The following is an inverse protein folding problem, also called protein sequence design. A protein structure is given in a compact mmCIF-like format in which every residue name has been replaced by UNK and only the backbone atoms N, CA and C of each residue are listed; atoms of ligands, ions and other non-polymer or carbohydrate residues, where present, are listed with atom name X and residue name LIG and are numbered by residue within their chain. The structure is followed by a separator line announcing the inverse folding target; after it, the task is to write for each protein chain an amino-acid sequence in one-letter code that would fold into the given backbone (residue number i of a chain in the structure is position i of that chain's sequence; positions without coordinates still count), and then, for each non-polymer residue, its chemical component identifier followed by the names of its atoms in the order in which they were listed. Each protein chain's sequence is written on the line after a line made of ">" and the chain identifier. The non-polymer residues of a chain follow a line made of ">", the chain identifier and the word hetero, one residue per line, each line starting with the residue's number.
data_IF_674842696617
#
_entry.id   IF_674842696617
#
_cell.length_a   1.000
_cell.length_b   1.000
_cell.length_c   1.000
_cell.angle_alpha   90.00
_cell.angle_beta   90.00
_cell.angle_gamma   90.00
#
_symmetry.space_group_name_H-M   'P 1'
#
loop_
_entity.id
_entity.type
_entity.pdbx_description
1 polymer ?
#
# COMPACT_ATOMS: atom_id res chain seq x y z
N UNK A 1 -33.63 4.16 20.74
CA UNK A 1 -33.07 3.50 21.53
C UNK A 1 -31.56 3.39 20.73
N UNK A 2 -30.64 4.58 21.59
CA UNK A 2 -29.32 4.72 20.05
C UNK A 2 -28.27 4.42 21.47
N UNK A 3 -27.21 4.11 20.77
CA UNK A 3 -26.09 3.70 21.54
C UNK A 3 -25.36 4.92 22.45
N UNK A 4 -25.28 5.06 23.74
CA UNK A 4 -24.29 5.88 24.43
C UNK A 4 -23.09 6.30 24.36
N UNK A 5 -22.39 7.50 24.07
CA UNK A 5 -20.90 7.98 24.03
C UNK A 5 -20.38 7.52 25.84
N UNK A 6 -19.29 6.68 26.06
CA UNK A 6 -18.65 6.27 27.13
C UNK A 6 -19.60 4.87 27.60
N UNK A 7 -20.37 4.56 27.54
CA UNK A 7 -21.20 3.32 27.66
C UNK A 7 -20.35 1.91 27.10
N UNK A 8 -20.37 1.18 27.83
CA UNK A 8 -19.63 -0.42 27.25
C UNK A 8 -20.79 -1.61 27.34
N UNK A 9 -21.14 -1.92 25.70
CA UNK A 9 -21.69 -3.26 25.30
C UNK A 9 -21.31 -4.37 25.16
N UNK A 10 -22.25 -5.68 24.95
CA UNK A 10 -21.58 -6.43 24.61
C UNK A 10 -22.09 -6.99 23.15
N UNK A 11 -21.22 -6.93 22.01
CA UNK A 11 -21.53 -7.13 20.90
C UNK A 11 -20.79 -8.18 19.96
N UNK A 12 -21.10 -9.42 18.83
CA UNK A 12 -21.06 -9.77 18.07
C UNK A 12 -19.78 -9.31 16.72
N UNK A 13 -18.93 -9.38 16.54
CA UNK A 13 -18.43 -9.33 15.57
C UNK A 13 -18.65 -10.11 14.16
N UNK A 14 -19.30 -9.52 12.84
CA UNK A 14 -20.44 -10.16 12.36
C UNK A 14 -18.99 -9.78 10.92
N UNK A 15 -18.29 -9.47 10.30
CA UNK A 15 -17.71 -8.73 9.19
C UNK A 15 -16.54 -8.07 10.06
N UNK A 16 -15.20 -8.08 9.43
CA UNK A 16 -14.14 -6.88 9.47
C UNK A 16 -13.93 -5.67 7.54
N UNK A 17 -14.23 -4.98 8.51
CA UNK A 17 -14.12 -3.88 6.98
C UNK A 17 -12.75 -3.29 6.49
N UNK A 18 -12.91 -3.17 5.76
CA UNK A 18 -11.10 -2.53 4.84
C UNK A 18 -10.89 -1.59 5.96
N UNK A 19 -9.17 -1.90 6.50
CA UNK A 19 -8.73 -0.86 7.29
C UNK A 19 -8.60 -1.65 8.59
N UNK A 20 -9.20 -2.70 8.94
CA UNK A 20 -9.09 -3.92 9.53
C UNK A 20 -10.06 -3.57 10.94
N UNK A 21 -11.09 -3.08 10.95
CA UNK A 21 -12.25 -2.87 11.77
C UNK A 21 -13.09 -3.77 11.82
N UNK A 22 -13.20 -4.09 13.22
CA UNK A 22 -14.55 -5.27 12.87
C UNK A 22 -15.43 -4.63 13.17
N UNK A 23 -16.67 -5.03 12.70
CA UNK A 23 -17.73 -4.51 12.36
C UNK A 23 -19.28 -5.21 13.10
N UNK A 24 -19.75 -4.97 14.07
CA UNK A 24 -21.12 -5.54 14.64
C UNK A 24 -22.32 -4.62 15.17
N UNK A 25 -23.06 -4.83 15.56
CA UNK A 25 -24.02 -4.02 15.90
C UNK A 25 -25.06 -4.33 17.36
N UNK A 26 -24.75 -3.04 18.16
CA UNK A 26 -25.47 -2.68 19.09
C UNK A 26 -26.85 -2.26 19.49
N UNK A 27 -27.93 -2.99 19.58
CA UNK A 27 -29.20 -2.72 19.54
C UNK A 27 -29.74 -2.04 17.81
N UNK A 28 -28.78 -2.75 16.51
CA UNK A 28 -29.41 -2.67 15.45
C UNK A 28 -28.78 -1.33 15.16
N UNK A 29 -27.63 -0.56 15.75
CA UNK A 29 -26.34 0.35 15.58
C UNK A 29 -25.24 -0.16 15.37
N UNK A 30 -25.14 0.22 13.92
CA UNK A 30 -23.39 -0.74 13.45
C UNK A 30 -22.83 0.28 14.30
N UNK A 31 -21.51 -0.44 15.18
CA UNK A 31 -20.20 0.24 15.56
C UNK A 31 -19.17 -0.71 15.25
N UNK A 32 -17.72 -0.03 14.75
CA UNK A 32 -16.68 -0.24 14.22
C UNK A 32 -15.88 -0.28 15.96
N UNK A 33 -14.84 -1.24 15.57
CA UNK A 33 -13.96 -1.83 17.06
C UNK A 33 -12.39 -2.58 16.03
N UNK A 34 -11.72 -1.65 16.44
CA UNK A 34 -10.27 -2.22 16.55
C UNK A 34 -10.15 -3.17 16.48
N UNK A 35 -8.92 -4.35 16.57
CA UNK A 35 -8.08 -5.54 17.08
C UNK A 35 -9.33 -6.17 17.78
N UNK A 36 -10.34 -6.56 16.50
CA UNK A 36 -11.28 -7.76 17.09
C UNK A 36 -11.20 -8.65 15.48
N UNK A 37 -11.93 -10.23 15.64
CA UNK A 37 -11.82 -10.73 14.26
C UNK A 37 -12.88 -11.07 14.06
N UNK A 38 -13.89 -11.85 13.01
CA UNK A 38 -15.19 -12.26 12.96
C UNK A 38 -15.62 -13.26 13.79
N UNK A 39 -16.68 -13.41 14.02
CA UNK A 39 -16.67 -14.62 15.13
C UNK A 39 -16.76 -14.45 16.74
N UNK A 40 -16.39 -12.60 17.30
CA UNK A 40 -15.93 -13.03 18.50
C UNK A 40 -17.21 -11.98 19.33
N UNK A 41 -17.19 -12.41 20.75
CA UNK A 41 -17.87 -11.77 21.57
C UNK A 41 -17.01 -10.56 22.53
N UNK A 42 -17.68 -9.68 21.98
CA UNK A 42 -16.85 -8.55 22.99
C UNK A 42 -17.48 -7.80 23.25
N UNK A 43 -16.82 -7.15 24.80
CA UNK A 43 -17.12 -5.51 25.46
C UNK A 43 -16.48 -4.63 24.60
N UNK A 44 -17.30 -3.69 24.14
CA UNK A 44 -17.08 -2.58 23.37
C UNK A 44 -17.57 -1.17 24.39
N UNK A 45 -16.99 -0.25 24.68
CA UNK A 45 -16.76 0.93 24.69
C UNK A 45 -16.94 1.95 23.56
N UNK A 46 -18.25 2.69 23.56
CA UNK A 46 -18.66 3.49 22.68
C UNK A 46 -18.06 4.86 23.16
N UNK A 47 -16.97 5.16 22.14
CA UNK A 47 -15.77 5.89 22.36
C UNK A 47 -16.76 7.49 21.27
N UNK A 48 -16.69 6.81 20.11
CA UNK A 48 -17.91 8.30 19.07
C UNK A 48 -18.93 7.94 18.12
N UNK A 49 -20.11 8.45 18.24
CA UNK A 49 -21.14 8.36 18.07
C UNK A 49 -21.25 9.62 16.65
N UNK A 50 -21.53 9.02 15.40
CA UNK A 50 -21.49 9.55 14.17
C UNK A 50 -23.52 9.37 13.68
N UNK A 51 -23.23 9.81 12.37
CA UNK A 51 -25.03 10.31 12.34
C UNK A 51 -25.00 8.59 12.17
N UNK A 52 -24.81 7.09 11.13
CA UNK A 52 -25.12 6.05 11.12
C UNK A 52 -24.23 5.28 11.68
N UNK A 53 -23.12 5.40 12.30
CA UNK A 53 -22.69 4.15 12.96
C UNK A 53 -21.69 5.13 14.01
N UNK A 54 -21.09 3.99 15.24
CA UNK A 54 -20.84 3.88 16.16
C UNK A 54 -19.02 3.98 15.96
N UNK A 55 -18.29 4.69 16.49
CA UNK A 55 -16.73 3.70 16.64
C UNK A 55 -16.48 3.11 18.25
N UNK A 56 -16.41 2.26 18.22
CA UNK A 56 -15.81 1.01 19.62
C UNK A 56 -14.26 1.21 20.03
N UNK A 57 -14.35 0.81 21.48
CA UNK A 57 -12.73 1.08 21.99
C UNK A 57 -12.54 -0.67 22.60
N UNK A 58 -12.19 -1.93 22.23
CA UNK A 58 -12.35 -2.79 22.82
C UNK A 58 -12.02 -2.55 23.93
N UNK A 59 -12.75 -3.36 24.99
CA UNK A 59 -12.32 -3.88 26.68
C UNK A 59 -11.87 -5.02 26.78
N UNK A 60 -12.45 -5.81 26.38
CA UNK A 60 -12.26 -7.50 26.46
C UNK A 60 -12.92 -8.28 25.25
N UNK A 61 -12.27 -8.98 25.18
CA UNK A 61 -12.65 -10.49 24.14
C UNK A 61 -13.49 -11.43 25.11
N UNK A 62 -14.50 -11.46 25.03
CA UNK A 62 -15.62 -12.60 25.62
C UNK A 62 -15.47 -13.75 25.19
N UNK A 63 -15.51 -14.03 23.82
CA UNK A 63 -15.43 -15.62 23.47
C UNK A 63 -14.39 -15.12 21.93
N UNK A 64 -13.06 -15.53 22.19
CA UNK A 64 -12.52 -15.69 21.00
C UNK A 64 -12.12 -16.44 19.84
N UNK A 65 -12.20 -15.68 18.67
CA UNK A 65 -12.27 -16.66 16.99
C UNK A 65 -10.83 -17.72 17.10
N UNK A 66 -11.36 -18.86 16.79
CA UNK A 66 -10.11 -19.81 16.68
C UNK A 66 -9.22 -19.49 15.65
N UNK A 67 -9.24 -17.83 15.38
CA UNK A 67 -8.18 -17.51 14.82
C UNK A 67 -7.43 -16.32 15.29
N UNK A 68 -7.88 -15.90 16.44
CA UNK A 68 -6.96 -15.04 17.16
C UNK A 68 -5.89 -15.96 17.88
N UNK A 69 -4.79 -14.88 17.60
CA UNK A 69 -3.36 -15.40 18.31
C UNK A 69 -2.93 -14.46 18.90
N UNK A 70 -1.43 -14.81 19.69
CA UNK A 70 -0.70 -13.29 20.97
C UNK A 70 -0.08 -13.09 19.67
N UNK A 71 -0.32 -11.37 19.85
CA UNK A 71 -0.03 -10.34 18.72
C UNK A 71 2.04 -10.46 19.37
N UNK A 72 2.89 -10.51 18.15
CA UNK A 72 4.66 -10.02 18.85
C UNK A 72 5.14 -8.82 19.71
N UNK A 73 4.36 -7.74 19.02
CA UNK A 73 4.52 -6.18 19.36
C UNK A 73 4.16 -6.01 20.15
N UNK A 74 4.90 -5.31 21.88
CA UNK A 74 4.05 -5.05 22.77
C UNK A 74 3.44 -3.34 22.76
N UNK A 75 3.62 -2.86 21.52
CA UNK A 75 2.96 -1.47 20.96
C UNK A 75 1.83 -2.09 20.18
N UNK A 76 0.88 -3.23 19.89
CA UNK A 76 -0.05 -3.44 19.63
C UNK A 76 -1.13 -3.11 20.52
N UNK A 77 -2.19 -2.55 19.75
CA UNK A 77 -3.24 -2.36 20.88
C UNK A 77 -3.41 -0.78 21.17
N UNK A 78 -1.93 0.23 20.87
CA UNK A 78 -1.84 1.33 21.13
C UNK A 78 -0.83 2.36 19.72
N UNK A 79 -0.47 1.75 19.52
CA UNK A 79 0.47 2.03 17.88
C UNK A 79 -0.12 1.73 16.64
N UNK A 80 -0.50 2.99 15.99
CA UNK A 80 -1.39 3.23 14.69
C UNK A 80 -1.23 2.62 13.60
N UNK A 81 0.46 1.84 13.81
CA UNK A 81 0.48 1.18 12.34
C UNK A 81 0.41 -0.74 12.39
N UNK A 82 -0.48 -1.31 13.07
CA UNK A 82 -0.56 -2.69 13.28
C UNK A 82 -2.19 -2.81 13.27
N UNK A 83 -2.84 -3.61 12.97
CA UNK A 83 -4.14 -3.69 12.89
C UNK A 83 -4.75 -5.22 13.08
N UNK A 84 -3.90 -5.95 12.65
CA UNK A 84 -4.29 -7.55 12.69
C UNK A 84 -3.40 -8.99 13.24
N UNK A 85 -2.19 -8.15 14.14
CA UNK A 85 -1.24 -9.22 14.80
C UNK A 85 -1.79 -10.16 15.66
N UNK A 86 -2.91 -9.93 16.38
CA UNK A 86 -4.04 -11.17 17.00
C UNK A 86 -4.84 -11.90 16.23
N UNK A 87 -4.39 -11.74 14.44
CA UNK A 87 -4.99 -12.55 13.78
C UNK A 87 -4.37 -13.57 13.00
N UNK A 88 -4.33 -14.98 12.94
CA UNK A 88 -3.64 -15.78 12.20
C UNK A 88 -3.80 -15.51 10.96
N UNK A 89 -2.25 -15.74 10.37
CA UNK A 89 -1.95 -15.63 8.67
C UNK A 89 -2.87 -15.58 7.67
N UNK A 90 -3.16 -17.36 7.67
CA UNK A 90 -4.17 -17.71 7.09
C UNK A 90 -5.53 -16.63 6.93
N UNK A 91 -5.72 -16.49 8.30
CA UNK A 91 -6.97 -15.17 8.39
C UNK A 91 -6.98 -13.99 7.64
N UNK A 92 -6.18 -13.01 7.85
CA UNK A 92 -5.44 -12.19 7.53
C UNK A 92 -5.42 -12.31 5.63
N UNK A 93 -4.94 -13.27 5.55
CA UNK A 93 -5.21 -13.33 3.58
C UNK A 93 -6.78 -13.77 3.40
N UNK A 94 -7.51 -14.55 3.99
CA UNK A 94 -8.65 -14.79 3.59
C UNK A 94 -9.52 -13.41 3.89
N UNK A 95 -9.42 -12.80 4.59
CA UNK A 95 -10.19 -11.19 5.20
C UNK A 95 -9.80 -10.40 3.89
N UNK A 96 -8.28 -9.99 3.52
CA UNK A 96 -8.21 -9.24 2.67
C UNK A 96 -8.89 -9.49 1.15
N UNK A 97 -8.80 -10.91 0.89
CA UNK A 97 -9.21 -11.33 -0.26
C UNK A 97 -10.70 -10.94 -0.35
N UNK A 98 -11.26 -11.39 0.84
CA UNK A 98 -12.88 -10.87 1.16
C UNK A 98 -13.28 -9.35 0.90
N UNK A 99 -12.44 -8.83 1.36
CA UNK A 99 -12.66 -7.31 1.63
C UNK A 99 -11.92 -6.39 0.17
N UNK A 100 -11.28 -7.23 -1.02
CA UNK A 100 -11.01 -6.77 -2.23
C UNK A 100 -12.44 -7.11 -3.07
N UNK A 101 -12.89 -8.23 -2.86
CA UNK A 101 -14.31 -8.55 -3.57
C UNK A 101 -15.80 -7.77 -3.43
N UNK A 102 -15.84 -7.82 -1.83
CA UNK A 102 -17.08 -6.91 -1.19
C UNK A 102 -16.95 -5.06 -1.75
N UNK A 103 -15.99 -5.28 -1.93
CA UNK A 103 -15.38 -3.35 -2.54
C UNK A 103 -15.96 -3.57 -4.03
N UNK A 104 -15.21 -4.81 -4.89
CA UNK A 104 -15.58 -4.61 -6.09
C UNK A 104 -17.04 -4.75 -6.49
N UNK A 105 -17.72 -5.35 -5.78
CA UNK A 105 -18.85 -5.99 -5.27
C UNK A 105 -19.88 -4.55 -5.35
N UNK A 106 -19.90 -4.12 -4.03
CA UNK A 106 -20.97 -2.59 -3.69
C UNK A 106 -20.44 -1.85 -4.35
N UNK A 107 -18.94 -1.25 -4.57
CA UNK A 107 -18.97 -0.01 -5.11
C UNK A 107 -18.88 0.02 -6.55
N UNK A 108 -17.86 -0.79 -7.22
CA UNK A 108 -17.97 -1.43 -8.40
C UNK A 108 -19.02 -1.79 -9.38
N UNK A 109 -20.01 -2.15 -9.05
CA UNK A 109 -21.02 -2.83 -9.18
C UNK A 109 -21.06 -4.21 -10.15
N UNK A 110 -19.54 -5.27 -10.27
CA UNK A 110 -19.27 -6.02 -10.68
C UNK A 110 -19.94 -6.98 -9.59
N UNK A 111 -21.04 -7.55 -10.07
CA UNK A 111 -21.73 -8.76 -9.76
C UNK A 111 -21.05 -10.07 -9.11
N UNK A 112 -19.40 -10.46 -10.21
CA UNK A 112 -18.90 -11.57 -9.70
C UNK A 112 -17.62 -10.83 -10.15
N UNK A 113 -16.99 -10.19 -9.21
CA UNK A 113 -15.87 -9.79 -9.92
C UNK A 113 -14.67 -10.97 -9.98
N UNK A 114 -13.71 -10.93 -11.03
CA UNK A 114 -12.63 -12.01 -11.07
C UNK A 114 -11.18 -11.83 -9.77
N UNK A 115 -11.78 -11.94 -8.62
CA UNK A 115 -10.91 -11.70 -7.52
C UNK A 115 -10.18 -13.40 -7.19
N UNK A 116 -9.15 -13.22 -7.38
CA UNK A 116 -8.17 -14.81 -7.40
C UNK A 116 -7.56 -14.48 -5.91
N UNK A 117 -6.95 -15.81 -6.09
CA UNK A 117 -6.35 -16.04 -4.78
C UNK A 117 -5.10 -14.54 -3.77
N UNK A 118 -4.89 -14.01 -2.90
CA UNK A 118 -4.24 -12.68 -2.36
C UNK A 118 -2.19 -13.47 -2.54
N UNK A 119 -1.69 -12.96 -2.81
CA UNK A 119 -0.69 -13.36 -2.97
C UNK A 119 0.37 -12.79 -1.46
N UNK A 120 0.31 -14.00 -0.90
CA UNK A 120 1.03 -14.20 0.58
C UNK A 120 2.46 -13.65 0.43
N UNK A 121 2.60 -13.22 1.69
CA UNK A 121 3.94 -12.12 2.20
C UNK A 121 4.66 -13.89 2.75
N UNK A 122 5.80 -13.84 2.09
CA UNK A 122 7.33 -15.08 2.57
C UNK A 122 6.68 -14.67 3.89
N UNK A 123 7.46 -13.81 4.34
CA UNK A 123 7.36 -13.27 5.86
C UNK A 123 6.50 -12.74 6.80
N UNK A 124 5.76 -12.72 7.39
CA UNK A 124 5.07 -11.51 8.22
C UNK A 124 5.63 -10.40 8.64
N UNK A 125 6.71 -10.77 9.32
CA UNK A 125 7.42 -9.28 9.52
C UNK A 125 8.54 -9.20 9.40
N UNK A 126 9.35 -8.57 9.88
CA UNK A 126 11.22 -7.61 9.23
C UNK A 126 10.88 -7.57 7.80
N UNK A 127 9.84 -7.53 7.00
CA UNK A 127 9.77 -7.22 5.66
C UNK A 127 9.70 -5.97 5.20
N UNK A 128 9.90 -4.42 6.42
CA UNK A 128 9.48 -3.02 5.47
C UNK A 128 10.97 -2.66 5.21
N UNK A 129 10.96 -2.01 4.20
CA UNK A 129 12.29 -1.61 4.19
C UNK A 129 12.93 0.39 4.24
N UNK A 130 11.11 0.37 4.59
CA UNK A 130 11.75 2.35 4.59
C UNK A 130 10.59 2.21 6.08
N UNK A 131 10.66 3.00 6.85
CA UNK A 131 10.16 3.94 7.77
C UNK A 131 10.28 5.28 8.78
N UNK A 132 9.13 5.87 8.00
CA UNK A 132 8.77 7.16 8.83
C UNK A 132 8.87 7.50 10.21
N UNK A 133 9.89 8.03 11.11
CA UNK A 133 9.59 8.33 12.38
C UNK A 133 9.07 9.45 12.85
N UNK A 134 8.06 9.02 13.82
CA UNK A 134 7.80 10.79 14.10
C UNK A 134 8.57 11.14 15.40
N UNK A 135 9.33 12.24 15.65
CA UNK A 135 10.11 12.98 16.65
C UNK A 135 9.09 13.64 17.59
N UNK A 136 9.76 13.93 18.88
CA UNK A 136 9.23 14.67 19.81
C UNK A 136 10.08 15.08 20.75
N UNK A 137 10.18 16.22 21.04
CA UNK A 137 11.11 16.99 22.29
C UNK A 137 10.41 17.69 23.46
N UNK A 138 10.32 17.52 24.45
CA UNK A 138 9.99 18.26 25.52
C UNK A 138 10.64 17.89 27.12
N UNK A 139 11.50 19.42 27.01
CA UNK A 139 12.30 19.46 27.90
C UNK A 139 13.59 18.21 27.69
N UNK A 140 13.94 17.42 28.43
CA UNK A 140 14.94 16.60 28.35
C UNK A 140 14.39 14.95 27.85
N UNK A 141 12.61 14.98 27.83
CA UNK A 141 11.79 14.08 27.29
C UNK A 141 12.07 13.65 25.63
N UNK A 142 12.60 12.51 25.16
CA UNK A 142 12.83 12.40 23.81
C UNK A 142 11.60 11.49 23.48
N UNK A 143 11.16 11.58 22.38
CA UNK A 143 10.17 10.30 21.70
C UNK A 143 10.46 10.00 20.35
N UNK A 144 11.17 9.34 20.23
CA UNK A 144 10.69 8.55 18.67
C UNK A 144 9.79 7.42 18.41
N UNK A 145 9.17 7.31 17.59
CA UNK A 145 8.08 6.24 17.45
C UNK A 145 7.05 6.74 16.51
N UNK A 146 5.93 6.40 16.50
CA UNK A 146 4.96 6.08 15.52
C UNK A 146 3.68 6.82 15.99
N UNK A 147 2.88 7.37 15.47
CA UNK A 147 1.46 8.04 16.17
C UNK A 147 0.60 6.79 16.34
N UNK A 148 -0.31 7.28 17.32
CA UNK A 148 -1.12 6.31 17.89
C UNK A 148 -2.35 5.85 16.92
N UNK A 149 -3.40 5.24 17.41
CA UNK A 149 -4.56 4.88 16.20
C UNK A 149 -5.47 6.07 15.87
N UNK A 150 -5.14 7.13 16.61
CA UNK A 150 -5.81 8.30 16.14
C UNK A 150 -5.39 9.78 15.83
N UNK A 151 -4.16 9.49 15.81
CA UNK A 151 -3.47 10.28 15.05
C UNK A 151 -3.01 11.45 16.29
N UNK A 152 -2.86 11.31 17.45
CA UNK A 152 -2.99 12.39 18.39
C UNK A 152 -1.40 12.17 19.33
N UNK A 153 -1.15 10.95 19.79
CA UNK A 153 0.05 11.25 20.34
C UNK A 153 1.32 9.90 19.67
N UNK A 154 2.36 10.42 20.18
CA UNK A 154 3.63 9.44 19.60
C UNK A 154 3.98 8.36 20.56
N UNK A 155 3.56 7.07 20.68
CA UNK A 155 3.81 5.83 21.01
C UNK A 155 5.28 6.06 21.13
N UNK A 156 6.33 6.36 21.85
CA UNK A 156 7.77 5.60 22.11
C UNK A 156 7.42 4.28 21.58
N UNK A 157 8.99 3.95 20.59
CA UNK A 157 9.07 2.66 20.30
C UNK A 157 10.45 2.22 20.16
N UNK A 158 10.36 1.10 21.01
CA UNK A 158 11.94 0.58 21.19
C UNK A 158 12.72 -0.34 19.69
N UNK A 159 11.44 -0.61 19.10
CA UNK A 159 11.75 -1.51 18.08
C UNK A 159 10.12 -1.71 17.20
N UNK A 160 10.31 -2.05 16.28
CA UNK A 160 8.89 -2.46 15.30
C UNK A 160 9.59 -3.82 14.39
N UNK A 161 8.60 -4.77 14.89
CA UNK A 161 8.47 -6.13 14.61
C UNK A 161 8.37 -6.05 13.06
N UNK A 162 7.56 -5.38 12.10
CA UNK A 162 7.49 -5.56 10.81
C UNK A 162 8.61 -5.09 10.13
N UNK A 163 9.59 -3.63 10.66
CA UNK A 163 10.51 -3.12 10.09
C UNK A 163 11.73 -4.08 10.40
N UNK A 164 12.69 -4.12 8.70
CA UNK A 164 13.70 -4.71 8.51
C UNK A 164 14.38 -4.51 9.70
N UNK A 165 15.44 -5.13 10.48
CA UNK A 165 16.56 -5.74 11.47
C UNK A 165 17.02 -4.43 11.55
N UNK A 166 17.73 -3.94 10.37
CA UNK A 166 18.40 -2.71 10.15
C UNK A 166 18.24 -1.36 10.58
N UNK A 167 16.88 -1.44 10.31
CA UNK A 167 16.24 -0.54 10.80
C UNK A 167 15.78 -0.15 12.06
N UNK A 168 16.08 -1.34 13.06
CA UNK A 168 15.86 -1.37 14.14
C UNK A 168 17.04 -0.92 15.29
N UNK A 169 18.12 -1.43 14.37
CA UNK A 169 19.58 -1.30 14.76
C UNK A 169 19.98 0.61 14.46
N UNK A 170 19.16 0.90 13.47
CA UNK A 170 19.57 2.45 13.14
C UNK A 170 18.99 3.06 14.18
N UNK A 171 17.59 2.60 14.49
CA UNK A 171 16.78 2.98 15.54
C UNK A 171 17.26 3.37 16.85
N UNK A 172 17.92 2.75 17.44
CA UNK A 172 18.96 2.53 18.72
C UNK A 172 20.12 3.71 18.58
N UNK A 173 20.10 3.95 17.44
CA UNK A 173 21.67 4.67 17.40
C UNK A 173 21.09 6.55 17.51
N UNK A 174 19.73 6.34 16.62
CA UNK A 174 18.67 7.63 16.59
C UNK A 174 18.16 8.42 17.62
N UNK A 175 17.86 7.35 18.86
CA UNK A 175 17.72 7.83 19.57
C UNK A 175 19.09 8.00 21.12
N UNK A 176 19.97 7.57 21.06
CA UNK A 176 21.24 7.47 21.62
C UNK A 176 22.15 9.10 21.25
N UNK A 177 22.00 9.05 19.86
CA UNK A 177 22.88 10.26 19.41
C UNK A 177 21.57 11.59 19.38
N UNK A 178 20.61 11.66 19.28
CA UNK A 178 19.30 12.24 19.04
C UNK A 178 20.22 13.64 18.09
N UNK A 179 20.16 13.58 16.51
CA UNK A 179 21.23 14.56 15.89
C UNK A 179 19.81 15.56 15.32
N UNK A 180 18.91 16.09 15.91
CA UNK A 180 18.28 17.20 15.94
C UNK A 180 17.66 18.07 16.46
N UNK A 181 17.70 19.23 16.25
CA UNK A 181 17.76 20.88 16.60
C UNK A 181 15.95 21.09 16.68
N UNK A 182 15.54 20.49 15.39
CA UNK A 182 14.02 20.82 15.20
C UNK A 182 13.01 20.29 14.05
N UNK A 183 13.86 18.61 13.90
CA UNK A 183 13.12 17.74 13.19
C UNK A 183 11.98 16.81 13.52
N UNK A 184 10.61 16.83 12.89
CA UNK A 184 9.83 16.17 13.63
C UNK A 184 9.66 14.99 12.80
N UNK A 185 10.09 14.92 11.99
CA UNK A 185 9.68 13.49 11.24
C UNK A 185 11.36 12.94 10.88
N UNK A 186 11.24 11.12 10.72
CA UNK A 186 13.18 11.20 10.17
C UNK A 186 12.79 9.43 9.79
N UNK A 187 12.97 9.62 7.80
CA UNK A 187 12.57 8.48 7.28
C UNK A 187 14.08 7.45 7.89
N UNK A 188 13.70 6.35 8.21
CA UNK A 188 14.87 5.31 8.04
C UNK A 188 14.46 4.34 6.94
N UNK A 189 15.80 3.64 6.49
CA UNK A 189 15.77 2.39 5.39
C UNK A 189 16.38 1.31 5.62
N UNK A 190 16.42 0.30 5.59
CA UNK A 190 16.97 -0.99 6.04
C UNK A 190 18.65 -0.78 4.86
N UNK A 191 19.27 -1.26 5.68
CA UNK A 191 20.40 -1.52 5.40
C UNK A 191 21.04 -1.76 3.52
N UNK A 192 21.89 -0.57 3.19
CA UNK A 192 22.00 -1.02 1.64
C UNK A 192 22.91 0.63 1.47
N UNK A 193 23.89 0.18 0.13
CA UNK A 193 24.31 1.56 0.08
C UNK A 193 23.54 2.62 0.19
N UNK A 194 23.79 4.25 0.70
CA UNK A 194 23.13 4.92 1.18
C UNK A 194 24.21 6.41 0.98
N UNK A 195 23.78 7.23 -0.01
CA UNK A 195 24.92 8.65 0.07
C UNK A 195 24.28 9.52 1.62
N UNK A 196 25.49 10.05 1.85
CA UNK A 196 25.30 10.76 3.14
C UNK A 196 23.56 12.00 3.29
N UNK A 197 23.55 11.61 4.61
CA UNK A 197 22.30 12.65 4.65
C UNK A 197 22.78 14.30 4.58
N UNK A 198 21.81 15.00 4.48
CA UNK A 198 21.99 16.12 3.56
C UNK A 198 22.85 16.88 2.73
N UNK A 199 23.25 15.94 1.93
CA UNK A 199 24.02 16.11 0.28
C UNK A 199 22.84 16.34 -0.45
N UNK A 200 22.64 17.15 -1.46
CA UNK A 200 22.04 17.14 -2.77
C UNK A 200 21.88 16.53 -3.33
N UNK A 201 20.57 15.90 -3.47
CA UNK A 201 20.13 14.87 -4.46
C UNK A 201 20.65 13.20 -3.67
N UNK A 202 20.44 13.17 -2.60
CA UNK A 202 20.62 12.15 -1.78
C UNK A 202 19.85 10.78 -2.02
N UNK A 203 20.18 9.95 -2.16
CA UNK A 203 19.57 8.62 -2.60
C UNK A 203 20.18 7.03 -2.08
N UNK A 204 19.03 6.45 -1.99
CA UNK A 204 19.66 4.82 -1.17
C UNK A 204 19.21 3.82 -2.82
N UNK A 205 20.32 3.09 -2.65
CA UNK A 205 20.09 1.52 -3.57
C UNK A 205 19.20 0.81 -2.89
N UNK A 206 18.51 -0.15 -3.97
CA UNK A 206 17.56 -1.02 -3.77
C UNK A 206 17.65 -2.26 -4.82
N UNK A 207 18.21 -3.35 -3.96
CA UNK A 207 18.51 -4.08 -5.46
C UNK A 207 16.74 -4.77 -5.31
N UNK A 208 16.66 -5.35 -6.83
CA UNK A 208 15.33 -5.95 -7.08
C UNK A 208 15.76 -7.35 -8.39
N UNK A 209 16.01 -8.32 -7.72
CA UNK A 209 16.49 -9.28 -8.62
C UNK A 209 17.84 -8.75 -8.97
N UNK A 210 18.19 -8.87 -10.76
CA UNK A 210 19.40 -8.44 -10.82
C UNK A 210 19.74 -6.89 -10.92
N UNK A 211 18.84 -6.31 -10.82
CA UNK A 211 18.62 -4.88 -10.83
C UNK A 211 18.97 -3.59 -9.71
N UNK A 212 19.77 -2.85 -9.50
CA UNK A 212 20.01 -2.01 -8.38
C UNK A 212 19.48 -0.48 -8.90
N UNK A 213 18.64 -0.01 -8.11
CA UNK A 213 17.44 1.06 -8.10
C UNK A 213 18.17 1.92 -7.41
N UNK A 214 19.13 2.85 -7.67
CA UNK A 214 18.77 4.21 -6.73
C UNK A 214 17.75 4.88 -6.96
N UNK A 215 16.99 5.33 -5.43
CA UNK A 215 15.81 5.76 -4.97
C UNK A 215 16.13 6.97 -4.25
N UNK A 216 15.29 8.26 -4.32
CA UNK A 216 15.50 9.06 -3.78
C UNK A 216 15.55 9.26 -2.21
N UNK A 217 15.74 9.48 -1.51
CA UNK A 217 16.10 9.17 0.06
C UNK A 217 14.19 9.41 0.96
N UNK A 218 13.84 10.62 0.11
CA UNK A 218 12.48 11.02 1.12
C UNK A 218 11.43 10.54 -0.33
N UNK A 219 12.24 9.95 -1.22
CA UNK A 219 11.12 9.30 -2.33
C UNK A 219 10.58 8.12 -2.07
N UNK A 220 9.00 7.57 -2.96
CA UNK A 220 8.72 6.24 -2.73
C UNK A 220 9.34 5.18 -3.30
N UNK A 221 9.18 3.77 -2.43
CA UNK A 221 9.70 2.62 -3.00
C UNK A 221 8.95 1.71 -2.55
N UNK A 222 8.35 0.30 -2.95
CA UNK A 222 7.71 -0.79 -2.83
C UNK A 222 8.38 -1.12 -1.33
N UNK A 223 8.03 -1.40 -0.25
CA UNK A 223 7.92 -1.36 1.10
C UNK A 223 8.68 -2.70 1.63
N UNK A 224 8.17 -4.15 0.89
CA UNK A 224 7.93 -5.27 0.93
C UNK A 224 9.34 -5.82 0.45
N UNK A 225 10.31 -6.07 0.66
CA UNK A 225 11.02 -6.70 0.47
C UNK A 225 11.26 -8.31 -0.28
N UNK A 226 10.56 -8.96 0.44
CA UNK A 226 10.05 -10.35 -0.01
C UNK A 226 9.11 -10.47 -1.15
N UNK A 227 8.49 -8.96 -1.09
CA UNK A 227 7.53 -9.33 -2.35
C UNK A 227 7.67 -8.56 -4.01
N UNK A 228 8.70 -8.17 -3.49
CA UNK A 228 9.42 -7.28 -5.05
C UNK A 228 10.01 -7.83 -6.29
N UNK A 229 9.89 -9.12 -6.19
CA UNK A 229 10.55 -10.22 -6.99
C UNK A 229 9.12 -10.17 -7.61
N UNK A 230 7.68 -11.19 -6.82
CA UNK A 230 6.62 -11.65 -7.37
C UNK A 230 5.51 -10.25 -7.64
N UNK A 231 5.65 -9.23 -7.18
CA UNK A 231 5.00 -8.43 -8.20
C UNK A 231 5.26 -7.55 -8.89
N UNK A 232 6.86 -7.62 -9.65
CA UNK A 232 7.30 -7.07 -10.66
C UNK A 232 6.97 -8.42 -11.92
N UNK A 233 7.01 -9.58 -11.22
CA UNK A 233 6.80 -10.95 -11.98
C UNK A 233 5.30 -10.68 -12.33
N UNK A 234 4.28 -10.54 -11.24
CA UNK A 234 2.89 -10.43 -11.76
C UNK A 234 2.45 -9.34 -12.56
N UNK A 235 3.25 -7.69 -12.40
CA UNK A 235 2.74 -6.81 -13.43
C UNK A 235 3.75 -7.60 -15.16
N UNK A 236 4.82 -8.00 -14.86
CA UNK A 236 5.09 -8.35 -15.88
C UNK A 236 4.23 -9.72 -16.97
N UNK A 237 4.10 -10.93 -16.18
CA UNK A 237 3.17 -11.77 -16.47
C UNK A 237 1.81 -11.20 -17.23
N UNK A 238 1.15 -10.34 -16.06
CA UNK A 238 -0.10 -8.94 -16.85
C UNK A 238 -0.41 -8.36 -18.47
N UNK A 239 0.87 -7.68 -18.18
CA UNK A 239 1.43 -7.25 -19.29
C UNK A 239 1.37 -8.13 -21.05
N UNK A 240 1.45 -9.31 -21.04
CA UNK A 240 1.55 -10.26 -22.03
C UNK A 240 2.16 -9.81 -22.78
N UNK A 241 3.65 -9.58 -22.64
CA UNK A 241 4.63 -9.17 -23.71
C UNK A 241 5.10 -10.24 -24.58
N UNK A 242 5.48 -9.75 -25.74
CA UNK A 242 5.72 -10.29 -27.17
C UNK A 242 6.76 -9.93 -27.50
N UNK A 243 7.37 -8.70 -27.11
CA UNK A 243 8.70 -7.73 -28.09
C UNK A 243 8.02 -6.84 -28.82
N UNK A 244 6.70 -7.21 -29.31
CA UNK A 244 6.23 -5.89 -30.26
C UNK A 244 5.46 -4.43 -29.91
N UNK A 245 5.18 -4.49 -28.72
CA UNK A 245 4.16 -3.64 -27.80
C UNK A 245 4.95 -2.67 -27.68
N UNK A 246 4.34 -1.57 -27.44
CA UNK A 246 5.11 -0.11 -26.74
C UNK A 246 4.03 -0.52 -25.94
N UNK A 247 5.17 0.40 -24.67
CA UNK A 247 4.15 0.17 -23.19
C UNK A 247 4.51 1.50 -22.54
N UNK A 248 3.48 2.50 -22.05
CA UNK A 248 3.55 2.86 -21.18
C UNK A 248 3.50 2.89 -19.71
N UNK A 249 4.39 3.67 -19.12
CA UNK A 249 4.60 3.09 -17.39
C UNK A 249 3.72 4.44 -16.97
N UNK A 250 3.26 4.25 -16.66
CA UNK A 250 2.01 6.19 -15.73
C UNK A 250 2.33 5.40 -14.00
N UNK A 251 2.83 6.84 -13.66
CA UNK A 251 3.28 7.03 -12.08
C UNK A 251 4.64 6.17 -12.14
N UNK A 252 5.71 6.38 -13.12
CA UNK A 252 6.43 5.34 -12.70
C UNK A 252 7.75 5.39 -11.89
N UNK A 253 7.45 6.21 -11.00
CA UNK A 253 8.70 6.68 -9.99
C UNK A 253 10.17 6.57 -10.47
N UNK A 254 10.87 5.78 -9.89
CA UNK A 254 12.63 5.57 -10.55
C UNK A 254 12.25 4.17 -11.49
N UNK A 255 11.30 3.77 -12.20
CA UNK A 255 11.33 2.93 -12.65
C UNK A 255 11.52 1.30 -12.91
N UNK A 256 10.56 1.21 -11.33
CA UNK A 256 10.60 -0.32 -10.96
C UNK A 256 10.20 -1.20 -12.24
N UNK A 257 8.82 -1.10 -12.16
CA UNK A 257 8.24 -1.99 -13.62
C UNK A 257 8.79 -1.63 -14.92
N UNK A 258 9.38 -0.22 -15.08
CA UNK A 258 9.99 -0.01 -16.64
C UNK A 258 10.92 -0.90 -17.12
N UNK A 259 11.75 -1.22 -15.45
CA UNK A 259 13.36 -1.58 -16.43
C UNK A 259 13.33 -3.48 -16.33
N UNK A 260 11.96 -3.74 -15.90
CA UNK A 260 11.52 -5.17 -16.37
C UNK A 260 10.96 -5.85 -17.03
N UNK A 261 9.88 -4.84 -17.80
CA UNK A 261 9.15 -5.01 -19.29
C UNK A 261 9.97 -4.50 -20.38
N UNK A 262 11.20 -3.52 -20.25
CA UNK A 262 11.82 -2.94 -21.38
C UNK A 262 12.38 -4.09 -22.03
N UNK A 263 13.30 -4.92 -21.80
CA UNK A 263 13.73 -6.41 -22.53
C UNK A 263 12.72 -6.86 -23.27
N UNK A 264 11.40 -6.91 -22.59
CA UNK A 264 10.27 -7.80 -23.74
C UNK A 264 9.29 -6.46 -24.24
N UNK A 265 9.66 -5.80 -24.20
CA UNK A 265 8.67 -4.57 -25.55
C UNK A 265 9.31 -3.81 -26.51
N UNK A 266 8.62 -3.66 -27.63
CA UNK A 266 9.70 -3.07 -28.56
C UNK A 266 9.83 -1.50 -28.16
N UNK A 267 9.23 -0.60 -27.11
CA UNK A 267 9.46 0.28 -26.42
C UNK A 267 9.28 0.55 -25.19
N UNK A 268 9.20 1.25 -24.39
CA UNK A 268 9.06 1.73 -22.81
C UNK A 268 9.09 3.07 -22.70
N UNK A 269 8.09 3.49 -22.37
CA UNK A 269 8.25 5.11 -22.15
C UNK A 269 7.10 5.35 -20.49
N UNK A 270 8.18 5.50 -19.73
CA UNK A 270 7.95 6.03 -18.16
C UNK A 270 7.27 7.41 -18.48
N UNK A 271 6.27 7.78 -17.42
CA UNK A 271 6.15 8.96 -16.81
C UNK A 271 5.89 9.30 -15.66
N UNK A 272 6.45 10.59 -15.16
CA UNK A 272 6.38 10.38 -13.30
C UNK A 272 6.62 12.12 -12.94
N UNK A 273 6.13 12.77 -12.32
CA UNK A 273 5.72 13.94 -12.02
C UNK A 273 7.24 14.46 -11.23
N UNK A 274 7.61 13.66 -9.99
CA UNK A 274 8.66 14.10 -9.82
C UNK A 274 10.15 13.88 -10.44
N UNK A 275 10.53 14.82 -10.94
CA UNK A 275 12.01 14.82 -11.44
C UNK A 275 13.09 14.08 -10.89
N UNK A 276 13.38 14.52 -9.22
CA UNK A 276 14.21 13.58 -8.73
C UNK A 276 14.02 12.04 -8.84
N UNK A 277 12.73 11.90 -9.20
CA UNK A 277 12.47 10.33 -9.35
C UNK A 277 13.17 9.99 -10.43
N UNK A 278 12.28 10.52 -11.42
CA UNK A 278 13.15 10.47 -13.02
C UNK A 278 14.77 10.65 -13.00
N UNK A 279 15.20 11.55 -12.44
CA UNK A 279 16.46 11.11 -12.65
C UNK A 279 17.24 9.83 -11.72
N UNK A 280 16.57 9.68 -11.01
CA UNK A 280 16.80 8.15 -10.36
C UNK A 280 16.68 7.06 -11.57
N UNK A 281 15.28 7.66 -12.78
CA UNK A 281 15.06 6.45 -13.00
C UNK A 281 15.85 6.26 -14.40
N UNK A 282 16.16 7.40 -14.90
CA UNK A 282 17.50 7.10 -16.12
C UNK A 282 18.83 6.32 -15.77
N UNK A 283 19.21 7.10 -13.94
CA UNK A 283 20.41 6.94 -13.83
C UNK A 283 20.35 4.86 -13.47
N UNK A 284 18.98 4.32 -13.35
CA UNK A 284 18.93 2.63 -13.08
C UNK A 284 19.28 2.35 -14.35
N UNK A 285 18.05 3.03 -15.65
CA UNK A 285 17.97 2.51 -17.24
C UNK A 285 19.75 2.25 -17.45
N UNK A 286 20.35 3.44 -17.45
CA UNK A 286 21.82 3.50 -17.94
C UNK A 286 22.57 2.37 -16.94
N UNK A 287 22.23 2.13 -15.89
CA UNK A 287 23.38 1.35 -15.15
C UNK A 287 22.64 0.11 -15.63
N UNK A 288 21.46 -0.50 -15.90
CA UNK A 288 21.09 -1.57 -16.26
C UNK A 288 21.26 -2.13 -18.38
N UNK A 289 21.88 -1.22 -18.46
CA UNK A 289 22.02 -1.02 -20.44
C UNK A 289 21.11 -1.04 -20.90
N UNK A 290 19.73 -0.75 -20.94
CA UNK A 290 18.27 -0.73 -20.79
C UNK A 290 18.48 0.57 -22.51
N UNK A 291 18.00 0.55 -23.55
CA UNK A 291 18.37 1.45 -24.46
C UNK A 291 16.92 2.07 -25.35
N UNK A 292 16.05 0.65 -24.57
CA UNK A 292 14.76 1.26 -25.72
C UNK A 292 13.41 1.78 -24.69
N UNK A 293 14.06 2.14 -23.14
CA UNK A 293 13.60 2.43 -22.30
C UNK A 293 13.74 4.19 -22.37
N UNK A 294 12.58 4.89 -21.92
CA UNK A 294 12.56 6.55 -22.15
C UNK A 294 11.84 6.92 -20.98
N UNK A 295 11.89 8.13 -20.48
CA UNK A 295 11.52 8.91 -19.12
C UNK A 295 10.56 10.15 -19.50
N UNK A 296 9.76 10.94 -18.95
CA UNK A 296 9.35 11.52 -19.21
C UNK A 296 8.99 12.67 -17.72
N UNK A 297 9.34 13.69 -17.38
CA UNK A 297 8.75 14.55 -16.24
C UNK A 297 7.80 15.32 -17.00
N UNK A 298 6.75 14.75 -15.96
CA UNK A 298 5.22 15.67 -16.00
C UNK A 298 3.70 14.86 -15.46
N UNK A 299 2.94 16.26 -15.36
CA UNK A 299 1.53 15.30 -14.72
C UNK A 299 0.97 14.34 -16.18
N UNK A 300 1.00 13.42 -15.56
CA UNK A 300 -0.05 12.61 -16.60
C UNK A 300 -1.60 13.19 -16.84
N UNK A 301 -1.84 14.10 -16.52
CA UNK A 301 -2.82 14.62 -17.16
C UNK A 301 -2.59 15.84 -18.24
N UNK A 302 -1.18 16.38 -18.01
CA UNK A 302 -0.84 16.94 -19.18
C UNK A 302 0.11 16.01 -20.35
N UNK A 303 0.53 15.02 -20.06
CA UNK A 303 1.44 14.54 -20.66
C UNK A 303 0.67 13.34 -21.27
N UNK A 304 -0.23 12.72 -21.34
CA UNK A 304 -0.68 11.36 -21.79
C UNK A 304 -1.63 12.04 -22.96
N UNK A 305 -2.25 12.81 -23.18
CA UNK A 305 -2.81 13.55 -24.45
C UNK A 305 -2.22 13.66 -25.36
N UNK A 306 -0.63 14.12 -24.98
CA UNK A 306 0.11 14.24 -26.26
C UNK A 306 0.79 13.08 -26.85
N UNK A 307 0.86 11.92 -26.04
CA UNK A 307 2.08 11.17 -26.26
C UNK A 307 1.23 10.44 -27.49
N UNK A 308 1.93 8.93 -28.73
CA UNK A 308 1.32 8.54 -29.22
C UNK A 308 0.73 7.51 -28.48
N UNK A 309 -0.03 6.23 -29.27
CA UNK A 309 -0.88 5.49 -28.72
C UNK A 309 -0.11 4.33 -27.96
N UNK A 310 -0.38 3.76 -27.37
CA UNK A 310 0.67 2.74 -26.71
C UNK A 310 -0.57 1.18 -26.77
N UNK A 311 0.18 -0.14 -26.91
CA UNK A 311 -0.30 -1.38 -27.05
C UNK A 311 -0.71 -1.75 -25.12
N UNK A 312 0.16 -1.34 -24.31
CA UNK A 312 -0.19 -1.63 -22.81
C UNK A 312 0.57 -0.41 -22.00
N UNK A 313 -0.54 -0.23 -21.03
CA UNK A 313 -0.38 0.47 -20.18
C UNK A 313 -0.35 -0.24 -18.59
N UNK A 314 0.44 0.48 -17.98
CA UNK A 314 0.72 0.08 -16.61
C UNK A 314 1.04 1.23 -15.95
N UNK A 315 0.33 1.40 -14.95
CA UNK A 315 -0.74 1.89 -13.55
C UNK A 315 0.17 1.99 -12.17
N UNK A 316 0.98 2.57 -11.32
CA UNK A 316 0.67 2.91 -10.23
C UNK A 316 0.52 4.05 -9.53
N UNK A 317 -0.17 4.93 -9.51
CA UNK A 317 -0.93 6.05 -8.88
C UNK A 317 -0.94 5.69 -7.12
N UNK A 318 -0.62 7.15 -6.92
CA UNK A 318 -0.96 7.52 -5.54
C UNK A 318 -2.28 6.79 -5.00
N UNK A 319 -2.24 6.97 -3.48
CA UNK A 319 -3.57 6.39 -3.04
C UNK A 319 -5.06 7.12 -3.32
N UNK A 320 -4.69 7.63 -3.80
CA UNK A 320 -6.47 8.48 -4.52
C UNK A 320 -6.68 8.19 -5.68
N UNK A 321 -5.96 7.16 -6.59
CA UNK A 321 -5.96 6.80 -7.54
C UNK A 321 -5.81 7.75 -8.76
N UNK A 322 -5.95 7.76 -10.23
CA UNK A 322 -6.13 8.71 -11.16
C UNK A 322 -7.17 9.94 -11.23
N UNK A 323 -6.74 10.56 -11.80
CA UNK A 323 -7.91 11.73 -12.33
C UNK A 323 -9.02 11.24 -13.36
N UNK A 324 -9.69 12.03 -13.60
CA UNK A 324 -11.03 11.53 -14.36
C UNK A 324 -10.27 11.72 -15.53
N UNK A 325 -9.58 12.96 -15.53
CA UNK A 325 -8.70 13.39 -17.19
C UNK A 325 -7.76 12.30 -17.61
N UNK A 326 -6.99 11.48 -16.70
CA UNK A 326 -6.40 10.35 -17.12
C UNK A 326 -7.12 9.47 -17.58
N UNK A 327 -7.89 9.03 -16.63
CA UNK A 327 -8.72 7.75 -17.24
C UNK A 327 -9.48 7.79 -18.86
N UNK A 328 -10.02 9.00 -18.63
CA UNK A 328 -10.49 9.71 -20.44
C UNK A 328 -9.88 9.86 -21.10
N UNK A 329 -8.24 9.92 -21.03
CA UNK A 329 -7.56 10.11 -21.74
C UNK A 329 -6.52 8.72 -22.26
N UNK A 330 -6.90 7.57 -21.86
CA UNK A 330 -6.26 6.37 -21.34
C UNK A 330 -7.47 5.80 -22.34
N UNK A 331 -8.88 5.87 -21.77
CA UNK A 331 -9.67 5.47 -22.62
C UNK A 331 -9.87 6.24 -24.28
N UNK A 332 -9.17 6.84 -24.46
CA UNK A 332 -8.99 7.61 -26.04
C UNK A 332 -8.25 7.22 -26.41
N UNK A 333 -7.12 6.87 -25.48
CA UNK A 333 -5.89 6.33 -26.63
C UNK A 333 -6.00 4.62 -26.76
N UNK A 334 -7.08 3.84 -26.11
CA UNK A 334 -7.51 2.90 -26.31
C UNK A 334 -5.97 1.36 -26.61
N UNK A 335 -5.61 1.31 -25.39
CA UNK A 335 -4.33 0.70 -25.16
C UNK A 335 -5.00 -1.08 -25.49
N UNK A 336 -4.84 -1.88 -25.63
CA UNK A 336 -4.83 -3.30 -25.46
C UNK A 336 -5.24 -3.83 -24.39
N UNK A 337 -4.35 -3.45 -23.13
CA UNK A 337 -4.26 -4.19 -21.86
C UNK A 337 -3.88 -2.84 -20.73
N UNK A 338 -4.36 -2.96 -19.63
CA UNK A 338 -4.44 -1.33 -18.57
C UNK A 338 -3.81 -2.84 -17.02
N UNK A 339 -2.69 -2.74 -16.92
CA UNK A 339 -2.29 -2.98 -15.85
C UNK A 339 -2.36 -1.97 -14.85
N UNK A 340 -3.55 -2.19 -13.75
CA UNK A 340 -3.16 -1.34 -12.83
C UNK A 340 -2.69 -1.74 -11.48
N UNK A 341 -2.04 -1.67 -11.04
CA UNK A 341 -1.60 -1.57 -9.06
C UNK A 341 -2.12 -0.30 -8.12
N UNK A 342 -2.72 -1.05 -7.21
CA UNK A 342 -3.12 0.32 -6.23
C UNK A 342 -3.14 -0.63 -4.88
N UNK A 343 -2.40 0.47 -3.85
CA UNK A 343 -2.64 0.44 -2.62
C UNK A 343 -3.64 0.54 -2.09
N UNK A 344 -4.69 0.80 -2.43
CA UNK A 344 -6.35 1.21 -1.96
C UNK A 344 -7.29 0.87 -3.45
N UNK A 345 -8.03 -0.48 -2.50
CA UNK A 345 -8.83 -1.03 -3.63
C UNK A 345 -10.38 -0.13 -3.36
N UNK A 346 -10.46 0.55 -3.12
CA UNK A 346 -11.99 1.79 -3.60
C UNK A 346 -11.39 2.47 -4.07
N UNK A 347 -10.35 3.19 -4.20
CA UNK A 347 -10.12 3.95 -5.28
C UNK A 347 -9.93 3.13 -6.56
N UNK A 348 -9.09 2.14 -6.64
CA UNK A 348 -9.16 1.12 -7.60
C UNK A 348 -9.96 0.68 -8.09
N UNK A 349 -11.83 0.73 -7.23
CA UNK A 349 -12.19 0.16 -7.81
C UNK A 349 -13.17 1.34 -8.47
N UNK A 350 -13.18 2.46 -8.12
CA UNK A 350 -13.85 3.43 -8.54
C UNK A 350 -13.37 3.12 -10.39
N UNK A 351 -12.03 3.87 -10.38
CA UNK A 351 -11.32 3.62 -11.21
C UNK A 351 -11.45 2.77 -12.42
N UNK A 352 -11.52 1.38 -11.84
CA UNK A 352 -12.22 0.16 -12.57
C UNK A 352 -12.90 0.09 -13.29
N UNK A 353 -14.47 0.84 -12.57
CA UNK A 353 -15.32 1.08 -12.95
C UNK A 353 -15.78 2.21 -14.46
N UNK A 354 -14.95 2.77 -14.06
CA UNK A 354 -14.78 4.00 -15.17
C UNK A 354 -13.93 3.55 -16.68
N UNK A 355 -13.04 2.87 -16.24
CA UNK A 355 -12.31 2.33 -17.45
C UNK A 355 -13.74 1.31 -18.12
N UNK A 356 -13.56 0.25 -17.20
CA UNK A 356 -15.33 -0.79 -17.70
C UNK A 356 -16.41 -0.23 -18.79
N UNK A 357 -16.56 1.29 -18.10
CA UNK A 357 -17.52 2.13 -18.86
C UNK A 357 -16.99 2.83 -20.04
N UNK A 358 -15.80 2.56 -20.51
CA UNK A 358 -14.94 2.94 -21.69
C UNK A 358 -14.77 1.83 -22.06
N UNK A 359 -15.37 0.32 -22.32
CA UNK A 359 -15.28 -0.67 -23.50
C UNK A 359 -14.04 -1.31 -23.10
N UNK A 360 -13.40 -1.40 -21.26
CA UNK A 360 -12.72 -2.18 -20.68
C UNK A 360 -13.50 -3.22 -20.09
N UNK A 361 -13.06 -4.90 -20.54
CA UNK A 361 -13.50 -5.79 -19.36
C UNK A 361 -12.11 -5.98 -18.43
N UNK A 362 -12.68 -6.24 -17.46
CA UNK A 362 -11.99 -6.85 -16.01
C UNK A 362 -11.78 -8.26 -15.84
N UNK A 363 -10.76 -8.64 -16.89
CA UNK A 363 -10.24 -9.85 -16.86
C UNK A 363 -9.70 -10.27 -15.30
N UNK A 364 -8.73 -9.67 -14.84
CA UNK A 364 -8.11 -10.64 -13.18
C UNK A 364 -7.80 -9.48 -11.81
N UNK A 365 -8.04 -9.93 -11.07
CA UNK A 365 -7.79 -9.16 -10.01
C UNK A 365 -7.19 -9.80 -9.05
N UNK A 366 -5.76 -9.76 -8.87
CA UNK A 366 -4.93 -10.01 -7.74
C UNK A 366 -4.16 -9.38 -6.72
N UNK A 367 -5.33 -10.00 -5.45
CA UNK A 367 -4.64 -9.16 -4.20
C UNK A 367 -3.07 -9.55 -3.74
N UNK A 368 -2.54 -8.85 -3.30
CA UNK A 368 -0.87 -8.82 -3.04
C UNK A 368 -0.77 -8.41 -1.14
N UNK A 369 -0.16 -9.21 -0.32
CA UNK A 369 -0.35 -8.62 0.91
C UNK A 369 1.20 -8.16 0.96
N UNK A 370 1.51 -6.41 0.65
CA UNK A 370 2.43 -5.87 0.67
C UNK A 370 2.31 -5.64 2.21
N UNK A 371 1.33 -6.01 3.01
CA UNK A 371 1.57 -5.33 4.07
C UNK A 371 1.05 -6.34 5.45
N UNK A 372 1.39 -7.37 5.19
CA UNK A 372 1.20 -8.48 6.69
C UNK A 372 0.66 -7.59 7.95
N UNK A 373 0.02 -7.86 8.89
CA UNK A 373 0.02 -7.23 10.32
C UNK A 373 -0.64 -6.21 9.85
N UNK A 374 -1.31 -5.69 8.70
CA UNK A 374 -2.18 -4.08 8.77
C UNK A 374 -3.41 -4.72 7.70
N UNK A 375 -3.94 -3.48 8.03
CA UNK A 375 -4.90 -3.40 7.61
C UNK A 375 -4.87 -3.10 5.88
N UNK A 376 -3.78 -2.71 5.46
CA UNK A 376 -3.46 -2.41 3.78
C UNK A 376 -3.34 -4.01 2.90
N UNK A 377 -4.12 -3.27 1.45
CA UNK A 377 -4.07 -4.42 0.66
C UNK A 377 -3.89 -3.56 -0.66
N UNK A 378 -2.49 -4.03 -1.08
CA UNK A 378 -2.33 -3.83 -2.70
C UNK A 378 -2.97 -4.68 -3.71
N UNK A 379 -3.37 -4.39 -4.42
CA UNK A 379 -4.22 -5.53 -6.09
C UNK A 379 -3.69 -4.77 -7.21
N UNK A 380 -3.77 -5.70 -7.67
CA UNK A 380 -2.74 -5.69 -9.31
C UNK A 380 -3.91 -6.51 -10.31
N UNK A 381 -4.01 -5.68 -11.52
CA UNK A 381 -5.62 -5.86 -12.22
C UNK A 381 -5.15 -5.76 -13.13
N UNK A 382 -5.88 -6.38 -14.22
CA UNK A 382 -5.85 -6.44 -15.52
C UNK A 382 -7.18 -6.04 -16.28
N UNK A 383 -7.32 -5.28 -17.19
CA UNK A 383 -7.97 -4.51 -18.16
C UNK A 383 -7.88 -5.06 -19.52
N UNK A 384 -8.40 -5.61 -20.33
CA UNK A 384 -8.33 -6.17 -21.54
C UNK A 384 -9.34 -4.99 -22.51
N UNK A 385 -9.08 -4.46 -23.52
CA UNK A 385 -10.00 -3.89 -24.48
C UNK A 385 -11.08 -4.07 -25.13
N UNK A 386 -12.46 -4.42 -24.89
CA UNK A 386 -13.26 -5.19 -24.74
C UNK A 386 -13.46 -4.78 -26.15
N UNK A 387 -14.38 -5.63 -27.30
CA UNK A 387 -14.60 -5.85 -28.81
C UNK A 387 -15.40 -4.45 -29.39
#
# INVERSE_FOLDING_TARGET
>A
MVVEVGKTYEMEITDVAYGGYGVGKVEGFVVFVPFVDVGEVVEVKIREKKKNFGQGILQRVLLPSPDRREHRCPYFGRCGGCLLQHINYSRQLWLKRKQVGDIMSRLGGFLRPPVEEILPSPEEFHYRLKAEFHLEKRGDERRVGFKDLHGKEIIAINRCEIVDESINSALVKLKNEWPFSSTKRYTLWAEGEHTPRGEKNSFVERKVKDHVFSVPREGFFQVNKFLLSSLTDLVFDLCRLTGRETVLDGYCGVGLFSLFLAPAARSVVGVELNSQAVACAVKNRQRAGIKNLSFLVGDMVEVVPKLPPFDVVVLDPPRQGCSKEVLQALIAMRPERIVYVSCNPATLTRDLRRLSAGKYHLERVVPVDMFPQTGHIEVVSLLIRGS
#
